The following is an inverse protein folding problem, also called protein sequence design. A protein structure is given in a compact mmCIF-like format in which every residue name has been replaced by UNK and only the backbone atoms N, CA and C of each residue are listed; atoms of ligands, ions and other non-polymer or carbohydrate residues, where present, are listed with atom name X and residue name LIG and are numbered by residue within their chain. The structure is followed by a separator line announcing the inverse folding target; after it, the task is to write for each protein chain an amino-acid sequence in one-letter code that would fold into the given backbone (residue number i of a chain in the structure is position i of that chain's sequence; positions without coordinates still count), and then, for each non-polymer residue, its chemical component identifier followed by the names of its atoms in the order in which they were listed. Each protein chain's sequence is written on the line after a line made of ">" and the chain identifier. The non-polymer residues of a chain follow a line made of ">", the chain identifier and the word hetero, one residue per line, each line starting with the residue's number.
data_IF_074504165353
#
_entry.id   IF_074504165353
#
_cell.length_a   1.000
_cell.length_b   1.000
_cell.length_c   1.000
_cell.angle_alpha   90.00
_cell.angle_beta   90.00
_cell.angle_gamma   90.00
#
_symmetry.space_group_name_H-M   'P 1'
#
loop_
_entity.id
_entity.type
_entity.pdbx_description
1 polymer ?
#
# COMPACT_ATOMS: atom_id res chain seq x y z
N UNK A 1 -10.28 21.48 -5.38
CA UNK A 1 -9.09 20.71 -5.67
C UNK A 1 -9.02 19.23 -4.42
N UNK A 2 -8.64 17.75 -4.61
CA UNK A 2 -9.07 17.18 -4.39
C UNK A 2 -7.34 17.28 -3.15
N UNK A 3 -7.49 17.09 -2.16
CA UNK A 3 -6.27 16.95 -0.89
C UNK A 3 -5.74 15.94 -0.82
N UNK A 4 -5.27 15.09 -2.01
CA UNK A 4 -4.97 14.01 -1.61
C UNK A 4 -3.62 13.63 -2.74
N UNK A 5 -2.65 12.87 -2.38
CA UNK A 5 -1.41 12.23 -3.04
C UNK A 5 -1.64 11.30 -3.55
N UNK A 6 -1.28 11.50 -4.99
CA UNK A 6 -1.46 9.49 -5.78
C UNK A 6 -0.31 9.73 -6.30
N UNK A 7 0.46 8.29 -5.90
CA UNK A 7 1.41 7.89 -5.72
C UNK A 7 1.10 6.71 -6.95
N UNK A 8 1.66 6.30 -7.96
CA UNK A 8 1.94 5.04 -8.81
C UNK A 8 3.07 4.72 -9.05
N UNK A 9 3.41 3.63 -9.06
CA UNK A 9 4.53 3.03 -8.87
C UNK A 9 4.77 1.56 -9.40
N UNK A 10 5.80 0.87 -10.32
CA UNK A 10 5.76 -0.33 -11.00
C UNK A 10 4.44 -0.41 -11.88
N UNK A 11 4.04 -1.62 -12.24
CA UNK A 11 3.49 -2.16 -13.11
C UNK A 11 1.81 -2.29 -12.55
N UNK A 12 0.81 -2.50 -13.19
CA UNK A 12 -0.29 -2.40 -13.13
C UNK A 12 -1.08 -3.03 -14.16
N UNK A 13 -2.95 -3.94 -13.63
CA UNK A 13 -3.03 -5.52 -14.15
C UNK A 13 -3.27 -4.55 -15.62
N UNK A 14 -3.38 -3.09 -15.69
CA UNK A 14 -3.43 -2.96 -17.68
C UNK A 14 -2.07 -3.06 -18.25
N UNK A 15 -1.18 -2.90 -17.77
CA UNK A 15 0.07 -3.17 -18.82
C UNK A 15 0.57 -5.16 -18.42
N UNK A 16 0.06 -5.45 -17.03
CA UNK A 16 0.29 -6.55 -17.00
C UNK A 16 -0.72 -7.69 -16.34
N UNK A 17 -1.43 -8.13 -17.43
CA UNK A 17 -2.61 -8.68 -17.27
C UNK A 17 -2.77 -10.05 -16.49
N UNK A 18 -1.57 -10.73 -16.21
CA UNK A 18 -1.86 -11.93 -15.12
C UNK A 18 -1.35 -11.50 -13.57
N UNK A 19 -1.23 -10.06 -13.45
CA UNK A 19 -0.92 -9.50 -12.19
C UNK A 19 -2.42 -9.78 -11.52
N UNK A 20 -2.04 -10.55 -10.34
CA UNK A 20 -3.09 -9.80 -9.58
C UNK A 20 -3.30 -9.08 -8.38
N UNK A 21 -4.41 -8.69 -8.13
CA UNK A 21 -3.87 -6.83 -7.30
C UNK A 21 -5.18 -7.45 -5.57
N UNK A 22 -4.49 -7.01 -4.87
CA UNK A 22 -5.20 -6.61 -3.59
C UNK A 22 -5.51 -5.26 -3.23
N UNK A 23 -6.27 -5.29 -2.67
CA UNK A 23 -6.60 -3.48 -2.28
C UNK A 23 -7.00 -3.28 -0.95
N UNK A 24 -7.02 -2.41 0.16
CA UNK A 24 -7.15 -1.67 1.10
C UNK A 24 -7.90 -0.30 1.22
N UNK A 25 -8.71 -0.06 1.68
CA UNK A 25 -9.36 0.88 1.79
C UNK A 25 -9.87 1.28 3.29
N UNK A 26 -9.12 2.82 3.66
CA UNK A 26 -9.64 3.58 4.42
C UNK A 26 -10.46 4.57 4.56
N UNK A 27 -11.96 5.03 4.70
CA UNK A 27 -12.51 5.66 4.41
C UNK A 27 -12.28 6.62 5.46
N UNK A 28 -12.05 6.60 6.74
CA UNK A 28 -11.66 7.75 7.50
C UNK A 28 -10.58 8.85 7.42
N UNK A 29 -9.61 8.06 6.84
CA UNK A 29 -8.19 8.39 6.77
C UNK A 29 -8.14 8.93 5.52
N UNK A 30 -9.12 8.60 4.31
CA UNK A 30 -9.15 8.38 2.90
C UNK A 30 -8.13 8.01 2.12
N UNK A 31 -7.73 7.04 2.79
CA UNK A 31 -6.30 6.08 1.97
C UNK A 31 -6.89 5.02 1.45
N UNK A 32 -6.38 5.02 0.54
CA UNK A 32 -6.44 4.12 -0.62
C UNK A 32 -4.95 3.18 -0.98
N UNK A 33 -5.48 1.86 -0.99
CA UNK A 33 -3.77 0.91 -1.52
C UNK A 33 -4.16 0.05 -2.30
N UNK A 34 -3.44 -0.19 -3.18
CA UNK A 34 -3.76 -1.20 -3.99
C UNK A 34 -1.99 -1.80 -4.57
N UNK A 35 -1.98 -3.15 -4.42
CA UNK A 35 -0.58 -3.48 -4.54
C UNK A 35 -0.92 -4.54 -5.69
N UNK A 36 0.10 -5.03 -6.65
CA UNK A 36 -0.15 -5.73 -7.63
C UNK A 36 1.02 -6.79 -7.56
N UNK A 37 0.25 -7.80 -8.14
CA UNK A 37 1.56 -9.12 -7.58
C UNK A 37 1.64 -9.85 -8.92
N UNK A 38 2.55 -10.06 -9.16
CA UNK A 38 2.89 -11.26 -10.29
C UNK A 38 3.33 -12.71 -9.74
N UNK A 39 2.85 -13.45 -9.63
CA UNK A 39 2.79 -14.50 -8.91
C UNK A 39 3.47 -14.69 -7.10
N UNK A 40 4.18 -14.35 -6.63
CA UNK A 40 4.81 -14.56 -5.36
C UNK A 40 5.31 -12.94 -5.44
N UNK A 41 5.54 -12.38 -6.46
CA UNK A 41 6.20 -11.34 -6.28
C UNK A 41 5.81 -9.70 -6.29
N UNK A 42 5.73 -8.75 -5.65
CA UNK A 42 5.55 -7.42 -5.92
C UNK A 42 5.78 -6.67 -7.26
N UNK A 43 5.42 -6.25 -7.83
CA UNK A 43 4.93 -5.62 -9.20
C UNK A 43 5.13 -4.20 -9.23
N UNK A 44 4.23 -4.02 -8.41
CA UNK A 44 3.42 -2.25 -8.68
C UNK A 44 2.35 -2.11 -7.44
N UNK A 45 2.41 -0.62 -7.07
CA UNK A 45 1.12 -0.36 -6.16
C UNK A 45 0.62 0.98 -6.95
N UNK A 46 -0.35 1.47 -6.33
CA UNK A 46 -1.65 2.30 -6.73
C UNK A 46 -1.33 3.10 -5.20
N UNK A 47 -1.08 4.19 -4.58
CA UNK A 47 -1.37 4.70 -3.31
C UNK A 47 -2.04 6.10 -2.81
N UNK A 48 -3.10 6.26 -2.62
CA UNK A 48 -3.78 7.31 -2.42
C UNK A 48 -4.30 7.48 -1.02
N UNK A 49 -3.84 8.85 -1.13
CA UNK A 49 -3.53 9.76 0.59
C UNK A 49 -2.51 9.74 1.30
N UNK A 50 -2.05 10.11 2.60
CA UNK A 50 -1.16 10.71 3.07
C UNK A 50 -0.34 9.68 3.95
N UNK A 51 0.42 8.58 3.33
CA UNK A 51 0.83 7.52 4.07
C UNK A 51 2.55 7.67 3.88
N UNK A 52 3.07 6.65 4.93
CA UNK A 52 4.47 6.19 5.51
C UNK A 52 4.86 5.21 4.22
N UNK A 53 5.72 5.13 4.15
CA UNK A 53 6.59 3.66 3.34
C UNK A 53 6.72 3.69 1.80
N UNK A 54 6.69 4.52 1.38
CA UNK A 54 6.59 4.27 -0.41
C UNK A 54 7.54 3.83 -0.47
N UNK A 55 8.93 4.52 0.26
CA UNK A 55 10.39 4.04 -0.42
C UNK A 55 10.43 2.31 -0.04
N UNK A 56 10.28 1.75 0.58
CA UNK A 56 9.66 0.72 1.11
C UNK A 56 9.25 -0.32 -0.02
N UNK A 57 8.00 0.40 -1.04
CA UNK A 57 7.37 -1.09 -1.49
C UNK A 57 7.73 -0.56 -2.79
N UNK A 58 9.08 0.50 -3.07
CA UNK A 58 9.50 0.66 -3.99
C UNK A 58 10.65 0.29 -4.10
N UNK A 59 11.35 -0.59 -3.16
CA UNK A 59 12.31 -1.06 -2.95
C UNK A 59 11.93 -2.75 -3.95
N UNK A 60 10.70 -2.87 -2.75
CA UNK A 60 10.37 -4.36 -2.25
C UNK A 60 9.98 -4.79 -4.37
N UNK A 61 9.39 -3.51 -4.99
CA UNK A 61 8.92 -3.60 -6.38
C UNK A 61 10.14 -4.04 -7.15
N UNK A 62 11.03 -2.97 -6.74
CA UNK A 62 12.42 -2.95 -7.70
C UNK A 62 13.26 -4.28 -7.40
N UNK A 63 13.45 -5.13 -6.42
CA UNK A 63 14.08 -6.45 -5.94
C UNK A 63 13.30 -7.39 -6.34
N UNK A 64 12.35 -7.37 -6.53
CA UNK A 64 11.17 -8.45 -7.08
C UNK A 64 11.47 -9.86 -6.20
N UNK A 65 11.63 -9.38 -5.14
CA UNK A 65 12.03 -10.55 -3.88
C UNK A 65 10.58 -11.41 -3.64
N UNK A 66 10.47 -12.59 -3.73
CA UNK A 66 9.18 -13.54 -3.38
C UNK A 66 8.86 -12.72 -1.92
N UNK A 67 7.35 -12.74 -1.99
CA UNK A 67 6.80 -12.74 -0.68
C UNK A 67 5.68 -13.46 -0.49
N UNK A 68 6.07 -14.10 0.67
CA UNK A 68 5.19 -15.54 1.36
C UNK A 68 3.67 -14.91 1.62
N UNK A 69 3.42 -13.80 2.54
CA UNK A 69 2.42 -13.47 2.84
C UNK A 69 2.33 -11.93 2.14
N UNK A 70 1.50 -12.20 1.28
CA UNK A 70 1.15 -10.54 0.43
C UNK A 70 0.83 -9.62 1.13
N UNK A 71 -0.11 -9.88 2.48
CA UNK A 71 -0.91 -9.22 3.17
C UNK A 71 -0.48 -8.34 4.21
N UNK A 72 0.94 -8.60 4.57
CA UNK A 72 1.79 -8.23 4.92
C UNK A 72 2.64 -7.30 4.57
N UNK A 73 2.58 -7.47 3.42
CA UNK A 73 3.04 -5.96 2.50
C UNK A 73 2.78 -4.30 2.98
N UNK A 74 1.05 -4.71 3.15
CA UNK A 74 0.23 -3.60 3.26
C UNK A 74 0.78 -2.95 4.88
N UNK A 75 0.76 -3.95 5.72
CA UNK A 75 1.62 -3.09 7.13
C UNK A 75 2.92 -2.51 7.24
N UNK A 76 3.55 -2.30 6.00
CA UNK A 76 4.40 -1.53 5.45
C UNK A 76 4.03 -0.04 4.87
N UNK A 77 2.90 -0.26 4.79
CA UNK A 77 2.55 0.68 4.63
C UNK A 77 1.77 1.81 6.05
N UNK A 78 2.82 2.07 6.63
CA UNK A 78 2.18 1.90 7.90
C UNK A 78 0.81 3.51 7.78
N UNK A 79 0.19 3.36 8.13
CA UNK A 79 -0.89 4.10 8.87
C UNK A 79 0.02 5.56 9.41
N UNK A 80 -0.25 6.57 9.36
CA UNK A 80 0.18 7.73 10.39
C UNK A 80 -0.70 7.17 11.54
N UNK A 81 -0.04 7.03 12.83
CA UNK A 81 -0.44 6.56 14.57
C UNK A 81 -2.27 7.09 14.72
N UNK A 82 -3.24 6.06 14.96
CA UNK A 82 -4.13 6.49 15.16
C UNK A 82 -3.50 7.05 17.00
N UNK A 83 -4.16 8.23 17.02
CA UNK A 83 -4.02 8.84 18.03
C UNK A 83 -4.71 7.98 19.34
N UNK A 84 -3.68 7.63 20.32
CA UNK A 84 -4.07 6.72 21.43
C UNK A 84 -4.82 7.45 21.82
N UNK A 85 -5.95 7.43 22.17
CA UNK A 85 -6.90 7.90 22.91
C UNK A 85 -6.76 7.50 24.49
N UNK A 86 -6.04 8.60 25.23
CA UNK A 86 -5.88 8.04 26.58
C UNK A 86 -6.98 7.96 27.64
N UNK A 87 -6.85 6.11 27.99
CA UNK A 87 -7.63 5.53 28.94
C UNK A 87 -8.18 6.52 29.93
N UNK A 88 -9.31 6.41 30.18
CA UNK A 88 -10.08 7.38 31.46
C UNK A 88 -9.14 7.40 32.85
N UNK A 89 -8.91 8.24 33.23
CA UNK A 89 -8.27 8.29 34.27
C UNK A 89 -9.65 8.12 35.43
N UNK A 90 -9.79 7.37 36.20
CA UNK A 90 -10.94 6.54 37.14
C UNK A 90 -10.06 7.82 38.35
#
# INVERSE_FOLDING_TARGET
>A
MFNSNISVMGVTTEEEPDAESLYEVDYDARNYKRLFFLGDKLVGAILIGKMKGRKKVLELISSRAPIDERQKVFELLAMPEVPVKPAPAE
#
